data_IF_321102079613
#
_entry.id   IF_321102079613
#
_cell.length_a   1.000
_cell.length_b   1.000
_cell.length_c   1.000
_cell.angle_alpha   90.00
_cell.angle_beta   90.00
_cell.angle_gamma   90.00
#
_symmetry.space_group_name_H-M   'P 1'
#
loop_
_entity.id
_entity.type
_entity.pdbx_description
1 polymer ?
#
# COMPACT_ATOMS: atom_id res chain seq x y z
N UNK A 1 37.02 -36.66 -17.13
CA UNK A 1 37.02 -36.57 -15.65
C UNK A 1 36.09 -35.01 -15.94
N UNK A 2 34.78 -34.74 -16.37
CA UNK A 2 34.04 -33.53 -16.38
C UNK A 2 33.19 -32.71 -15.74
N UNK A 3 34.50 -31.95 -14.92
CA UNK A 3 32.93 -31.57 -13.65
C UNK A 3 31.91 -30.44 -13.90
N UNK A 4 30.82 -30.97 -13.67
CA UNK A 4 29.51 -30.28 -13.72
C UNK A 4 29.52 -28.74 -13.33
N UNK A 5 29.57 -27.99 -14.04
CA UNK A 5 29.75 -26.28 -13.14
C UNK A 5 28.12 -26.69 -13.62
N UNK A 6 27.53 -26.66 -11.80
CA UNK A 6 26.31 -26.27 -11.61
C UNK A 6 25.89 -24.81 -11.59
N UNK A 7 24.96 -24.74 -12.86
CA UNK A 7 24.53 -23.62 -13.44
C UNK A 7 23.21 -23.05 -12.27
N UNK A 8 22.93 -21.83 -11.74
CA UNK A 8 23.00 -21.30 -10.38
C UNK A 8 21.11 -21.10 -11.25
N UNK A 9 20.29 -22.08 -10.04
CA UNK A 9 19.10 -21.78 -10.52
C UNK A 9 18.26 -20.68 -10.51
N UNK A 10 17.75 -20.29 -11.36
CA UNK A 10 16.30 -18.86 -11.31
C UNK A 10 15.29 -19.60 -10.53
N UNK A 11 15.13 -19.14 -9.52
CA UNK A 11 13.65 -19.25 -8.78
C UNK A 11 12.66 -18.31 -9.40
N UNK A 12 11.63 -19.02 -9.86
CA UNK A 12 10.71 -17.63 -10.69
C UNK A 12 9.57 -17.96 -9.74
N UNK A 13 8.84 -16.56 -8.87
CA UNK A 13 8.08 -16.46 -8.07
C UNK A 13 6.86 -15.57 -8.86
N UNK A 14 5.43 -16.12 -8.91
CA UNK A 14 4.33 -14.93 -9.59
C UNK A 14 4.68 -13.88 -9.02
N UNK A 15 5.28 -12.77 -9.92
CA UNK A 15 5.13 -11.23 -10.57
C UNK A 15 3.77 -10.73 -10.42
N UNK A 16 3.43 -9.80 -9.39
CA UNK A 16 2.79 -9.13 -9.59
C UNK A 16 2.24 -8.21 -10.77
N UNK A 17 2.27 -8.34 -12.09
CA UNK A 17 1.87 -7.90 -13.20
C UNK A 17 0.85 -6.94 -13.15
N UNK A 18 0.17 -6.24 -12.16
CA UNK A 18 -0.53 -4.97 -12.27
C UNK A 18 -0.28 -3.59 -13.38
N UNK A 19 -1.52 -3.75 -14.42
CA UNK A 19 -0.79 -2.94 -15.20
C UNK A 19 -0.96 -1.58 -14.38
N UNK A 20 0.08 -0.72 -14.35
CA UNK A 20 0.09 0.69 -14.14
C UNK A 20 1.11 1.30 -13.18
N UNK A 21 1.89 0.66 -12.42
CA UNK A 21 3.15 1.38 -11.56
C UNK A 21 4.04 1.71 -12.58
N UNK A 22 4.51 3.16 -11.76
CA UNK A 22 5.42 3.43 -11.88
C UNK A 22 6.16 3.42 -11.45
N UNK A 23 7.67 3.78 -11.45
CA UNK A 23 9.24 2.98 -11.02
C UNK A 23 10.02 2.82 -9.71
N UNK A 24 8.58 2.73 -9.00
CA UNK A 24 9.23 2.85 -7.45
C UNK A 24 9.20 1.31 -7.05
N UNK A 25 9.62 0.34 -8.01
CA UNK A 25 10.10 -0.78 -7.52
C UNK A 25 11.67 -0.93 -7.92
N UNK A 26 12.56 -0.53 -6.76
CA UNK A 26 13.95 -0.64 -6.50
C UNK A 26 14.26 -2.03 -6.54
N UNK A 27 15.25 -1.96 -7.46
CA UNK A 27 16.59 -3.14 -7.37
C UNK A 27 17.71 -2.97 -6.38
N UNK A 28 17.64 -3.89 -5.32
CA UNK A 28 18.13 -4.06 -4.20
C UNK A 28 19.31 -5.04 -4.60
N UNK A 29 20.80 -4.45 -4.33
CA UNK A 29 21.68 -5.65 -4.29
C UNK A 29 22.31 -5.22 -2.68
N UNK A 30 22.49 -6.74 -1.75
CA UNK A 30 22.87 -6.08 -0.85
C UNK A 30 23.55 -7.45 0.02
N UNK A 31 24.93 -6.95 0.88
CA UNK A 31 25.73 -7.44 1.54
C UNK A 31 25.27 -8.02 2.68
N UNK A 32 24.82 -9.07 3.06
CA UNK A 32 24.45 -9.57 4.31
C UNK A 32 25.60 -9.61 4.72
N UNK A 33 25.81 -8.12 5.88
CA UNK A 33 26.96 -8.54 6.90
C UNK A 33 27.57 -9.65 7.38
N UNK A 34 28.74 -10.06 7.50
CA UNK A 34 28.79 -10.66 8.35
C UNK A 34 28.71 -10.46 9.76
N UNK A 35 28.42 -11.66 10.85
CA UNK A 35 28.39 -11.76 11.94
C UNK A 35 27.52 -10.73 13.14
N UNK A 36 26.56 -10.74 13.14
CA UNK A 36 25.51 -11.30 14.35
C UNK A 36 24.01 -11.75 13.52
N UNK A 37 22.93 -12.57 13.94
CA UNK A 37 22.19 -12.79 13.88
C UNK A 37 20.89 -12.39 12.79
N UNK A 38 20.34 -13.54 12.21
CA UNK A 38 19.53 -13.69 11.66
C UNK A 38 18.57 -12.34 11.59
N UNK A 39 18.67 -11.33 10.60
CA UNK A 39 18.10 -10.43 9.62
C UNK A 39 16.82 -11.00 9.17
N UNK A 40 15.99 -10.98 9.54
CA UNK A 40 14.70 -11.85 8.64
C UNK A 40 14.47 -11.37 7.10
N UNK A 41 15.28 -10.64 6.53
CA UNK A 41 15.40 -10.68 5.15
C UNK A 41 14.53 -11.15 3.81
N UNK A 42 14.29 -13.17 4.73
CA UNK A 42 14.14 -13.70 4.03
C UNK A 42 13.78 -15.28 4.82
N UNK A 43 12.79 -15.69 4.86
CA UNK A 43 11.95 -16.98 5.58
C UNK A 43 11.27 -17.25 4.79
N UNK A 44 10.50 -19.06 5.39
CA UNK A 44 9.50 -19.34 4.61
C UNK A 44 7.87 -19.10 4.58
N UNK A 45 7.46 -17.93 5.95
CA UNK A 45 7.11 -17.07 6.45
C UNK A 45 6.90 -16.26 7.23
N UNK A 46 6.76 -15.13 6.50
CA UNK A 46 7.46 -13.92 7.21
C UNK A 46 5.86 -13.06 7.11
N UNK A 47 5.89 -12.79 8.85
CA UNK A 47 4.88 -12.17 8.93
C UNK A 47 5.26 -10.21 8.95
N UNK A 48 4.32 -9.19 9.33
CA UNK A 48 4.57 -8.10 9.53
C UNK A 48 5.32 -7.60 10.86
N UNK A 49 4.93 -8.39 11.99
CA UNK A 49 5.87 -7.74 13.09
C UNK A 49 7.06 -8.72 13.21
N UNK A 50 7.69 -9.76 11.84
CA UNK A 50 9.13 -9.98 11.58
C UNK A 50 9.88 -8.60 11.20
N UNK A 51 9.15 -7.95 10.20
CA UNK A 51 9.54 -6.96 9.58
C UNK A 51 9.99 -5.49 10.66
N UNK A 52 8.97 -5.75 12.06
CA UNK A 52 8.93 -4.37 12.71
C UNK A 52 10.53 -4.57 13.56
N UNK A 53 10.55 -5.95 13.44
CA UNK A 53 12.21 -6.17 14.39
C UNK A 53 13.37 -5.41 13.93
N UNK A 54 13.20 -5.22 12.43
CA UNK A 54 14.42 -4.99 11.99
C UNK A 54 14.52 -3.61 12.02
N UNK A 55 15.60 -2.84 12.02
CA UNK A 55 15.91 -1.31 11.43
C UNK A 55 15.62 -1.04 10.17
N UNK A 56 14.46 -0.19 10.19
CA UNK A 56 14.23 0.68 8.84
C UNK A 56 15.83 0.56 7.63
N UNK A 57 16.81 1.19 8.06
CA UNK A 57 17.78 1.57 7.45
C UNK A 57 18.79 0.17 7.02
N UNK A 58 18.25 -0.86 7.82
CA UNK A 58 19.26 -2.22 7.18
C UNK A 58 17.97 -3.81 6.48
N UNK A 59 17.10 -3.05 6.67
CA UNK A 59 15.94 -3.67 5.53
C UNK A 59 15.66 -3.12 4.17
N UNK A 60 16.93 -3.87 3.42
CA UNK A 60 17.01 -3.53 1.73
C UNK A 60 16.20 -4.50 0.96
N UNK A 61 15.32 -5.40 1.39
CA UNK A 61 14.72 -6.46 0.21
C UNK A 61 13.84 -7.57 1.45
N UNK A 62 12.83 -7.83 0.76
CA UNK A 62 12.33 -9.01 1.37
C UNK A 62 11.73 -10.10 0.40
N UNK A 63 12.00 -11.94 0.75
CA UNK A 63 11.81 -12.59 0.13
C UNK A 63 11.43 -13.97 1.17
N UNK A 64 9.85 -13.97 0.37
CA UNK A 64 8.85 -14.88 1.75
C UNK A 64 9.12 -15.87 0.77
N UNK A 65 8.63 -17.32 1.14
CA UNK A 65 8.52 -18.82 0.93
C UNK A 65 6.83 -18.54 0.46
N UNK A 66 6.29 -18.25 1.49
CA UNK A 66 4.32 -17.92 1.13
C UNK A 66 4.19 -16.81 1.52
N UNK A 67 2.86 -16.10 0.96
CA UNK A 67 2.20 -15.68 0.66
C UNK A 67 2.11 -14.94 -0.69
N UNK A 68 0.94 -13.76 -0.91
CA UNK A 68 1.22 -13.23 -2.08
C UNK A 68 1.01 -12.01 -2.10
N UNK A 69 1.11 -11.51 -3.50
CA UNK A 69 1.17 -9.96 -3.59
C UNK A 69 0.33 -8.91 -2.59
N UNK A 70 -0.88 -9.47 -2.13
CA UNK A 70 -2.02 -8.69 -1.72
C UNK A 70 -1.69 -9.64 -0.37
N UNK A 71 -0.89 -9.49 0.53
CA UNK A 71 -0.54 -9.89 1.43
C UNK A 71 -0.20 -8.70 2.11
N UNK A 72 -0.62 -8.72 3.36
CA UNK A 72 -0.11 -7.23 4.34
C UNK A 72 1.48 -6.89 4.64
N UNK A 73 2.05 -8.18 4.32
CA UNK A 73 3.48 -7.92 4.01
C UNK A 73 4.08 -7.07 3.37
N UNK A 74 3.33 -7.90 1.92
CA UNK A 74 3.64 -7.00 0.44
C UNK A 74 3.60 -5.84 0.53
N UNK A 75 2.27 -5.42 0.82
CA UNK A 75 1.57 -3.85 0.70
C UNK A 75 2.21 -3.14 1.76
N UNK A 76 3.09 -3.38 3.03
CA UNK A 76 3.80 -3.05 3.86
C UNK A 76 5.22 -2.53 3.27
N UNK A 77 5.64 -3.37 2.95
CA UNK A 77 7.12 -3.69 1.94
C UNK A 77 6.99 -2.80 0.76
N UNK A 78 6.01 -2.17 -0.17
CA UNK A 78 5.61 -1.42 -0.91
C UNK A 78 5.34 -0.02 -0.67
N UNK A 79 5.06 0.14 0.38
CA UNK A 79 4.46 1.23 1.38
C UNK A 79 5.85 1.94 1.68
N UNK A 80 7.17 1.04 2.04
CA UNK A 80 8.45 1.53 2.58
C UNK A 80 9.18 1.27 1.32
N UNK A 81 9.15 1.20 0.06
CA UNK A 81 9.93 1.13 -0.66
C UNK A 81 11.11 0.16 -1.07
N UNK A 82 10.36 -1.15 -0.33
CA UNK A 82 11.28 -2.41 -0.37
C UNK A 82 11.21 -3.37 -1.33
N UNK A 83 12.43 -3.75 -2.06
CA UNK A 83 12.30 -4.52 -2.69
C UNK A 83 11.50 -6.28 -2.39
N UNK A 84 10.77 -6.56 -2.66
CA UNK A 84 10.02 -7.92 -2.38
C UNK A 84 9.52 -9.18 -3.26
N UNK A 85 9.74 -10.00 -3.00
CA UNK A 85 9.59 -11.13 -4.07
C UNK A 85 9.33 -12.68 -2.69
N UNK A 86 7.68 -12.84 -3.10
CA UNK A 86 7.15 -13.63 -2.54
C UNK A 86 6.39 -15.05 -3.03
N UNK A 87 6.12 -15.74 -2.05
CA UNK A 87 5.80 -16.87 -2.77
C UNK A 87 7.03 -17.92 -3.57
N UNK A 88 8.00 -17.60 -3.39
CA UNK A 88 9.40 -17.97 -3.74
C UNK A 88 9.12 -19.78 -3.11
N UNK A 89 9.02 -20.55 -4.24
CA UNK A 89 9.29 -22.29 -4.34
C UNK A 89 10.34 -22.74 -3.64
N UNK A 90 10.58 -23.40 -2.45
CA UNK A 90 11.77 -24.00 -2.50
C UNK A 90 13.05 -23.19 -1.83
N UNK A 91 13.01 -22.01 -1.10
CA UNK A 91 13.82 -20.79 -0.96
C UNK A 91 15.28 -21.80 -0.28
N UNK A 92 16.04 -21.61 -0.72
CA UNK A 92 17.29 -22.41 -0.21
C UNK A 92 17.70 -21.62 1.20
N UNK A 93 17.57 -21.77 2.04
CA UNK A 93 17.44 -20.77 3.48
C UNK A 93 19.43 -21.44 3.96
N UNK A 94 19.66 -22.16 3.81
CA UNK A 94 21.25 -22.57 4.06
C UNK A 94 22.24 -21.76 3.06
N UNK A 95 21.26 -22.01 1.92
CA UNK A 95 22.27 -20.58 0.72
C UNK A 95 22.55 -19.44 0.98
N UNK A 96 21.01 -19.01 1.92
CA UNK A 96 20.38 -17.41 1.68
C UNK A 96 21.41 -16.63 3.40
N UNK A 97 21.42 -17.70 4.27
CA UNK A 97 22.16 -17.46 5.98
C UNK A 97 23.57 -17.25 5.54
N UNK A 98 23.69 -16.17 5.96
CA UNK A 98 25.33 -15.58 5.64
C UNK A 98 25.51 -15.01 4.28
N UNK A 99 25.21 -15.03 3.13
CA UNK A 99 25.35 -15.23 1.93
C UNK A 99 25.01 -14.03 1.21
N UNK A 100 25.30 -13.60 0.16
CA UNK A 100 25.07 -12.36 -0.79
C UNK A 100 23.50 -13.28 -1.69
N UNK A 101 22.55 -12.50 -1.67
CA UNK A 101 21.64 -12.43 -2.66
C UNK A 101 21.13 -10.93 -3.29
N UNK A 102 20.46 -11.47 -4.49
CA UNK A 102 19.57 -10.35 -5.21
C UNK A 102 18.09 -10.52 -4.90
N UNK A 103 17.56 -9.29 -4.80
CA UNK A 103 16.24 -9.33 -4.50
C UNK A 103 15.53 -8.50 -5.82
N UNK A 104 15.00 -8.95 -6.78
CA UNK A 104 14.32 -7.87 -7.67
C UNK A 104 13.10 -8.24 -8.13
N UNK A 105 12.65 -7.11 -7.17
CA UNK A 105 10.97 -6.63 -7.11
C UNK A 105 10.32 -6.48 -8.41
N UNK A 106 11.10 -6.34 -9.35
CA UNK A 106 10.51 -5.59 -10.85
C UNK A 106 10.23 -6.82 -11.49
N UNK A 107 11.23 -7.85 -11.40
CA UNK A 107 10.92 -9.50 -12.28
C UNK A 107 10.95 -10.37 -10.93
N UNK A 108 10.50 -9.76 -10.11
CA UNK A 108 9.26 -11.00 -9.13
C UNK A 108 10.63 -12.71 -9.22
N UNK A 109 11.85 -11.66 -9.07
CA UNK A 109 13.45 -12.76 -9.17
C UNK A 109 14.60 -12.56 -8.01
N UNK A 110 14.96 -13.92 -7.47
CA UNK A 110 16.01 -13.66 -6.31
C UNK A 110 16.61 -14.63 -6.98
N UNK A 111 18.37 -13.98 -6.88
CA UNK A 111 19.46 -14.84 -7.04
C UNK A 111 20.30 -14.78 -6.16
N UNK A 112 20.28 -16.01 -6.12
CA UNK A 112 20.91 -16.73 -4.69
C UNK A 112 22.53 -17.04 -4.75
N UNK A 113 23.65 -16.21 -3.88
CA UNK A 113 25.06 -16.47 -4.63
C UNK A 113 25.36 -15.83 -6.08
N UNK A 114 25.27 -14.95 -6.14
CA UNK A 114 25.39 -13.90 -7.43
C UNK A 114 26.72 -14.15 -7.56
N UNK A 115 27.19 -14.54 -8.92
CA UNK A 115 28.57 -14.15 -9.33
C UNK A 115 28.78 -12.65 -9.51
N UNK A 116 30.09 -12.72 -9.93
CA UNK A 116 30.62 -10.88 -10.30
C UNK A 116 29.78 -10.31 -11.41
N UNK A 117 29.67 -11.08 -12.27
CA UNK A 117 28.86 -10.40 -13.85
C UNK A 117 27.40 -10.18 -13.11
N UNK A 118 26.77 -11.09 -12.42
CA UNK A 118 25.43 -10.61 -11.98
C UNK A 118 25.53 -9.53 -10.69
N UNK A 119 26.36 -9.61 -9.63
CA UNK A 119 26.63 -8.29 -9.24
C UNK A 119 27.23 -6.82 -10.30
N UNK A 120 27.64 -7.04 -11.14
CA UNK A 120 27.79 -5.65 -11.83
C UNK A 120 26.76 -5.01 -12.44
N UNK A 121 25.99 -6.28 -13.04
CA UNK A 121 25.05 -5.86 -13.99
C UNK A 121 23.99 -5.09 -12.86
N UNK A 122 23.46 -5.43 -11.79
CA UNK A 122 22.22 -5.04 -10.83
C UNK A 122 23.25 -3.83 -10.16
N UNK A 123 24.43 -3.95 -10.06
CA UNK A 123 24.91 -3.08 -9.65
C UNK A 123 24.60 -1.37 -10.45
N UNK A 124 24.91 -1.58 -11.56
CA UNK A 124 24.22 -0.67 -12.68
C UNK A 124 23.33 -0.45 -12.75
N UNK A 125 22.01 -1.50 -12.96
CA UNK A 125 20.65 -1.49 -12.75
C UNK A 125 20.23 -0.32 -11.80
N UNK A 126 21.21 -0.32 -10.02
CA UNK A 126 20.65 0.23 -9.05
C UNK A 126 20.93 1.82 -9.54
N UNK A 127 22.43 1.93 -9.95
CA UNK A 127 22.36 3.21 -9.99
C UNK A 127 21.59 4.33 -11.29
N UNK A 128 21.26 3.58 -12.28
CA UNK A 128 20.41 3.78 -13.57
C UNK A 128 19.08 4.35 -12.65
N UNK A 129 18.00 3.19 -12.00
CA UNK A 129 17.52 3.58 -11.43
C UNK A 129 17.59 4.76 -10.45
N UNK A 130 18.67 4.84 -9.40
CA UNK A 130 18.81 6.28 -8.57
C UNK A 130 19.17 7.37 -9.32
N UNK A 131 19.17 7.31 -11.03
CA UNK A 131 19.68 8.71 -11.30
C UNK A 131 18.32 9.26 -11.79
N UNK A 132 17.55 7.92 -12.29
CA UNK A 132 16.36 8.53 -12.61
C UNK A 132 15.36 8.77 -11.85
N UNK A 133 15.80 8.13 -10.48
CA UNK A 133 14.74 9.21 -9.33
C UNK A 133 15.24 10.54 -9.09
N UNK A 134 16.42 10.77 -9.13
CA UNK A 134 17.48 11.76 -8.44
C UNK A 134 16.72 12.92 -9.85
N UNK A 135 16.99 12.20 -11.00
CA UNK A 135 16.16 13.21 -12.06
C UNK A 135 14.97 13.97 -12.09
N UNK A 136 14.03 13.03 -11.34
CA UNK A 136 12.86 13.06 -11.19
C UNK A 136 12.59 14.24 -10.06
N UNK A 137 13.32 14.01 -8.94
CA UNK A 137 13.22 14.87 -7.59
C UNK A 137 12.97 16.36 -7.99
N UNK A 138 14.03 16.89 -9.25
CA UNK A 138 13.63 18.27 -9.29
C UNK A 138 12.13 18.97 -9.71
N UNK A 139 11.50 17.95 -10.33
CA UNK A 139 10.00 17.96 -11.20
C UNK A 139 8.85 17.98 -9.78
N UNK A 140 9.43 17.50 -8.51
CA UNK A 140 8.32 17.52 -7.44
C UNK A 140 7.59 18.67 -6.91
N UNK A 141 8.11 19.66 -7.28
CA UNK A 141 7.90 21.75 -7.37
C UNK A 141 7.64 21.65 -8.26
N UNK A 142 7.75 21.48 -9.39
CA UNK A 142 7.13 22.00 -10.81
C UNK A 142 5.76 21.51 -10.83
N UNK A 143 5.14 23.25 -11.29
CA UNK A 143 4.21 22.72 -11.97
C UNK A 143 3.27 22.52 -13.23
N UNK A 144 2.33 21.29 -12.74
CA UNK A 144 1.69 20.58 -13.64
C UNK A 144 0.96 21.45 -14.75
N UNK A 145 1.26 21.58 -15.63
CA UNK A 145 0.36 22.51 -16.75
C UNK A 145 0.51 22.18 -18.10
N UNK A 146 -0.41 22.07 -18.58
CA UNK A 146 -0.96 21.56 -19.95
C UNK A 146 -0.30 22.46 -20.81
N UNK A 147 0.13 22.44 -22.26
CA UNK A 147 0.55 23.72 -23.10
C UNK A 147 -0.32 24.49 -23.38
N UNK A 148 -1.75 24.26 -23.29
CA UNK A 148 -2.57 25.69 -23.35
C UNK A 148 -2.92 26.34 -21.76
N UNK A 149 -2.04 25.91 -20.91
CA UNK A 149 -1.84 26.84 -19.70
C UNK A 149 -2.60 26.36 -18.32
N UNK A 150 -3.44 24.85 -18.93
CA UNK A 150 -4.27 24.57 -17.60
C UNK A 150 -3.38 23.86 -16.76
N UNK A 151 -3.59 24.16 -15.32
CA UNK A 151 -3.10 23.63 -14.73
C UNK A 151 -3.62 22.47 -13.90
N UNK A 152 -3.14 21.21 -13.82
CA UNK A 152 -3.78 19.93 -13.89
C UNK A 152 -2.90 19.73 -12.10
N UNK A 153 -3.55 19.75 -11.01
CA UNK A 153 -3.60 18.88 -9.72
C UNK A 153 -3.09 17.62 -9.15
N UNK A 154 -2.01 17.45 -8.70
CA UNK A 154 -1.46 15.92 -9.00
C UNK A 154 -1.62 15.31 -7.21
N UNK A 155 -2.41 14.46 -7.66
CA UNK A 155 -3.04 14.03 -6.11
C UNK A 155 -2.66 12.80 -5.90
N UNK A 156 -2.56 12.11 -4.94
CA UNK A 156 -2.04 10.40 -4.51
C UNK A 156 -3.12 9.61 -4.08
N UNK A 157 -3.14 8.75 -4.47
CA UNK A 157 -3.80 7.25 -3.61
C UNK A 157 -3.35 6.43 -2.83
N UNK A 158 -3.72 6.39 -1.61
CA UNK A 158 -3.08 6.06 -0.67
C UNK A 158 -3.54 5.41 0.22
N UNK A 159 -3.65 4.16 1.41
CA UNK A 159 -4.17 3.68 1.75
C UNK A 159 -3.58 3.30 3.60
N UNK A 160 -2.02 3.68 3.21
CA UNK A 160 -1.09 3.29 4.72
C UNK A 160 -0.64 5.42 5.08
N UNK A 161 -0.47 5.06 6.55
CA UNK A 161 -0.14 6.74 7.27
C UNK A 161 1.51 6.41 6.43
N UNK A 162 1.94 5.64 6.38
CA UNK A 162 3.43 5.36 5.84
C UNK A 162 3.60 5.96 4.77
N UNK A 163 2.80 6.43 3.83
CA UNK A 163 2.96 6.76 1.94
C UNK A 163 2.91 8.49 2.32
N UNK A 164 2.82 8.92 3.78
CA UNK A 164 2.00 10.38 3.63
C UNK A 164 3.21 11.14 3.56
N UNK A 165 4.27 10.56 4.22
CA UNK A 165 5.80 11.73 3.96
C UNK A 165 6.40 11.57 2.74
N UNK A 166 6.11 10.68 2.45
CA UNK A 166 6.87 10.45 1.08
C UNK A 166 6.36 10.89 -0.64
N UNK A 167 4.94 10.37 0.13
CA UNK A 167 3.76 10.99 -1.13
C UNK A 167 3.89 12.98 -1.57
N UNK A 168 4.34 13.65 0.20
CA UNK A 168 4.34 14.95 0.58
C UNK A 168 5.72 15.45 -0.43
N UNK A 169 6.44 14.75 0.10
CA UNK A 169 8.35 15.05 -0.24
C UNK A 169 8.39 14.68 -2.14
N UNK A 170 7.40 14.03 -2.34
CA UNK A 170 7.01 14.15 -4.09
C UNK A 170 6.50 14.71 -4.54
N UNK A 171 5.88 16.10 -3.66
CA UNK A 171 5.10 17.19 -4.40
C UNK A 171 3.63 16.74 -4.20
N UNK A 172 3.30 15.51 -3.90
CA UNK A 172 1.41 15.45 -3.45
C UNK A 172 0.99 16.67 -3.17
N UNK A 173 0.06 17.01 -3.98
CA UNK A 173 -0.89 18.35 -4.22
C UNK A 173 -2.13 18.05 -2.70
N UNK A 174 -2.40 16.89 -2.41
CA UNK A 174 -3.92 15.92 -1.89
C UNK A 174 -3.91 14.54 -1.89
N UNK A 175 -4.71 14.11 -1.41
CA UNK A 175 -5.20 13.17 -1.54
C UNK A 175 -6.41 12.69 -1.95
N UNK A 176 -6.20 12.25 -3.71
CA UNK A 176 -7.29 11.96 -4.82
C UNK A 176 -8.27 10.61 -3.70
N UNK A 177 -7.32 9.81 -3.19
CA UNK A 177 -7.75 8.49 -3.11
C UNK A 177 -7.56 7.60 -1.96
N UNK A 178 -7.87 8.20 -0.66
CA UNK A 178 -7.71 7.41 0.91
C UNK A 178 -8.40 6.01 0.87
N UNK A 179 -7.52 4.69 0.98
CA UNK A 179 -8.28 3.48 0.88
C UNK A 179 -8.94 3.19 2.20
N UNK A 180 -10.51 3.27 2.80
CA UNK A 180 -10.51 2.64 4.26
C UNK A 180 -10.90 1.34 4.49
N UNK A 181 -10.85 0.89 3.81
CA UNK A 181 -11.33 -0.71 3.44
C UNK A 181 -9.87 -1.55 4.05
N UNK A 182 -8.15 -0.75 3.98
CA UNK A 182 -7.45 -1.90 4.60
C UNK A 182 -7.17 -1.79 5.76
N UNK A 183 -7.90 -0.80 6.09
CA UNK A 183 -7.93 -1.07 8.28
C UNK A 183 -8.90 -2.00 8.52
N UNK A 184 -10.43 -2.21 7.71
CA UNK A 184 -10.77 -3.17 7.97
C UNK A 184 -10.86 -4.71 7.45
N UNK A 185 -9.55 -4.56 6.06
CA UNK A 185 -9.25 -5.97 6.23
C UNK A 185 -7.95 -6.59 6.76
N UNK A 186 -7.73 -5.52 7.60
CA UNK A 186 -6.28 -5.48 8.51
C UNK A 186 -6.73 -5.91 10.34
N UNK A 187 -8.50 -6.09 10.45
CA UNK A 187 -9.07 -6.18 11.73
C UNK A 187 -9.87 -7.64 11.78
N UNK A 188 -10.18 -8.23 12.95
CA UNK A 188 -10.48 -9.30 13.22
C UNK A 188 -12.36 -8.88 13.24
N UNK A 189 -12.74 -7.75 13.21
CA UNK A 189 -13.73 -7.44 13.70
C UNK A 189 -13.99 -6.10 12.66
N UNK A 190 -15.33 -5.42 13.01
CA UNK A 190 -15.55 -3.88 12.21
C UNK A 190 -14.72 -3.06 12.99
N UNK A 191 -13.81 -2.50 12.67
CA UNK A 191 -13.55 -1.09 13.58
C UNK A 191 -14.65 -0.27 14.21
N UNK A 192 -14.45 0.14 15.52
CA UNK A 192 -15.63 1.04 16.07
C UNK A 192 -15.01 2.40 15.17
N UNK A 193 -15.87 3.37 15.80
CA UNK A 193 -16.23 4.68 15.39
C UNK A 193 -14.65 5.30 16.13
N UNK A 194 -14.52 5.19 17.26
CA UNK A 194 -13.42 6.02 17.81
C UNK A 194 -11.98 4.89 16.82
N UNK A 195 -11.84 3.70 16.74
CA UNK A 195 -10.58 3.05 16.12
C UNK A 195 -10.51 3.80 14.56
N UNK A 196 -11.83 3.94 14.17
CA UNK A 196 -11.59 4.89 12.64
C UNK A 196 -11.21 6.33 12.90
N UNK A 197 -11.80 6.97 13.41
CA UNK A 197 -11.67 8.20 14.06
C UNK A 197 -9.60 8.89 13.96
N UNK A 198 -9.53 8.09 15.00
CA UNK A 198 -7.32 8.10 15.32
C UNK A 198 -6.96 8.01 14.05
N UNK A 199 -7.28 6.68 13.36
CA UNK A 199 -6.17 6.49 11.94
C UNK A 199 -7.02 7.74 11.11
N UNK A 200 -8.48 8.01 10.58
CA UNK A 200 -8.45 9.29 9.30
C UNK A 200 -7.60 10.56 10.34
N UNK A 201 -7.82 10.93 11.33
CA UNK A 201 -7.17 11.89 12.29
C UNK A 201 -5.80 12.19 11.66
N UNK A 202 -4.92 10.83 11.53
CA UNK A 202 -3.47 10.84 11.70
C UNK A 202 -2.94 11.12 10.10
N UNK A 203 -4.11 10.71 9.01
CA UNK A 203 -3.61 11.03 7.92
C UNK A 203 -4.17 12.26 7.26
N UNK A 204 -5.52 12.73 7.80
CA UNK A 204 -5.70 14.26 7.63
C UNK A 204 -4.77 15.06 8.16
N UNK A 205 -3.89 15.13 9.25
CA UNK A 205 -3.08 15.84 9.87
C UNK A 205 -1.85 15.64 9.23
N UNK A 206 -1.64 14.46 8.68
CA UNK A 206 -0.31 14.63 7.63
C UNK A 206 -0.10 15.41 6.44
N UNK A 207 -1.58 15.48 5.72
CA UNK A 207 -1.73 16.32 4.74
C UNK A 207 -2.09 17.59 4.96
N UNK A 208 -2.78 17.67 6.20
CA UNK A 208 -2.91 19.07 6.63
C UNK A 208 -2.11 20.79 5.77
N UNK A 209 -2.26 21.32 4.79
CA UNK A 209 -3.62 22.04 4.76
C UNK A 209 -4.53 21.18 3.31
N UNK A 210 -3.58 20.46 2.76
CA UNK A 210 -4.00 19.64 1.74
C UNK A 210 -5.04 19.05 1.82
N UNK A 211 -5.83 18.88 0.59
CA UNK A 211 -7.42 18.50 0.99
C UNK A 211 -6.94 17.03 0.71
N UNK A 212 -7.71 15.58 1.25
CA UNK A 212 -8.01 14.64 1.49
C UNK A 212 -9.64 13.74 1.35
N UNK A 213 -9.42 13.43 0.20
CA UNK A 213 -11.02 12.40 -0.29
C UNK A 213 -10.63 11.09 -0.05
N UNK A 214 -11.82 11.08 1.69
CA UNK A 214 -11.69 9.72 1.76
C UNK A 214 -13.04 8.65 1.39
N UNK A 215 -12.72 7.28 0.77
CA UNK A 215 -13.84 6.20 0.13
C UNK A 215 -14.31 5.86 1.43
N UNK A 216 -15.82 5.86 1.32
CA UNK A 216 -16.29 5.06 1.87
C UNK A 216 -16.23 3.52 1.91
N UNK A 217 -16.37 2.41 2.51
CA UNK A 217 -16.16 0.78 2.88
C UNK A 217 -16.16 0.52 1.48
N UNK A 218 -15.81 -0.08 0.65
CA UNK A 218 -15.83 -0.70 -0.27
C UNK A 218 -15.01 -2.21 -0.48
N UNK A 219 -16.05 -3.10 0.12
CA UNK A 219 -15.83 -4.54 0.19
C UNK A 219 -16.70 -4.93 -0.43
N UNK A 220 -16.05 -6.27 -1.15
CA UNK A 220 -17.03 -7.10 -2.14
C UNK A 220 -16.18 -7.40 -3.18
N UNK A 221 -16.21 -8.53 -3.99
CA UNK A 221 -15.73 -8.73 -4.86
C UNK A 221 -14.23 -9.40 -4.57
N UNK A 222 -12.98 -8.88 -4.92
CA UNK A 222 -12.26 -9.26 -4.61
C UNK A 222 -11.44 -9.10 -3.10
N UNK A 223 -12.56 -8.29 -2.56
CA UNK A 223 -12.13 -7.28 -0.97
C UNK A 223 -12.86 -7.99 0.25
N UNK A 224 -12.29 -9.02 0.49
CA UNK A 224 -13.20 -9.82 1.34
C UNK A 224 -12.89 -9.81 2.91
N UNK A 225 -13.77 -9.89 3.85
CA UNK A 225 -13.63 -9.67 5.32
C UNK A 225 -13.75 -11.05 5.79
N UNK A 226 -12.49 -11.48 6.66
CA UNK A 226 -12.97 -12.74 6.99
C UNK A 226 -14.22 -12.39 8.27
N UNK A 227 -14.74 -11.78 8.71
CA UNK A 227 -15.64 -11.94 9.64
C UNK A 227 -16.92 -11.03 8.81
N UNK A 228 -16.89 -10.61 7.66
CA UNK A 228 -18.08 -10.04 7.24
C UNK A 228 -18.00 -10.31 5.42
N UNK A 229 -18.55 -12.08 5.28
CA UNK A 229 -18.08 -13.36 3.87
C UNK A 229 -19.57 -12.44 3.21
N UNK A 230 -19.10 -12.01 1.49
CA UNK A 230 -20.47 -11.45 0.72
C UNK A 230 -20.30 -12.46 -0.79
N UNK A 231 -21.74 -13.34 -0.39
CA UNK A 231 -21.79 -13.98 -1.61
C UNK A 231 -22.31 -13.54 -2.33
N UNK A 232 -21.73 -13.38 -3.86
CA UNK A 232 -22.53 -12.39 -5.03
C UNK A 232 -22.15 -13.44 -5.80
N UNK A 233 -23.21 -13.46 -6.79
CA UNK A 233 -22.72 -14.00 -8.29
C UNK A 233 -22.02 -13.19 -9.30
N UNK A 234 -22.23 -11.93 -9.11
CA UNK A 234 -21.34 -10.99 -10.19
C UNK A 234 -20.59 -9.56 -8.93
N UNK A 235 -19.25 -10.68 -8.26
CA UNK A 235 -18.49 -9.86 -7.40
C UNK A 235 -18.54 -8.46 -7.47
N UNK A 236 -18.02 -8.00 -8.57
CA UNK A 236 -17.77 -6.71 -9.09
C UNK A 236 -18.72 -5.69 -9.23
N UNK A 237 -19.69 -6.21 -9.70
CA UNK A 237 -21.15 -5.60 -9.97
C UNK A 237 -22.49 -5.28 -9.21
N UNK A 238 -21.89 -6.74 -8.64
CA UNK A 238 -22.95 -6.78 -7.39
C UNK A 238 -23.57 -5.65 -6.24
N UNK A 239 -23.99 -6.75 -5.22
CA UNK A 239 -23.90 -6.46 -3.67
C UNK A 239 -22.36 -5.74 -3.11
N UNK A 240 -21.98 -4.53 -3.60
CA UNK A 240 -20.48 -4.37 -3.16
C UNK A 240 -20.60 -2.79 -2.88
N UNK A 241 -19.77 -1.94 -2.20
CA UNK A 241 -19.30 -0.65 -2.00
C UNK A 241 -21.27 -0.06 -1.09
N UNK A 242 -21.01 0.72 -1.63
CA UNK A 242 -22.22 2.01 -1.02
C UNK A 242 -23.77 1.08 -1.20
N UNK A 243 -23.69 -0.23 -2.15
CA UNK A 243 -24.65 -0.82 -1.70
C UNK A 243 -24.91 -1.61 -0.14
N UNK A 244 -23.67 -1.76 0.34
CA UNK A 244 -23.56 -2.64 1.50
C UNK A 244 -23.49 -1.46 2.33
N UNK A 245 -23.12 -0.28 2.02
CA UNK A 245 -23.08 0.48 3.30
C UNK A 245 -24.99 0.77 3.28
N UNK A 246 -25.64 0.82 2.50
CA UNK A 246 -27.28 1.37 2.91
C UNK A 246 -27.88 0.07 2.99
N UNK A 247 -27.71 -1.03 2.96
CA UNK A 247 -28.43 -2.12 3.40
C UNK A 247 -28.25 -2.38 5.24
N UNK A 248 -26.47 -1.77 5.47
CA UNK A 248 -25.78 -1.79 6.71
C UNK A 248 -25.48 -0.30 7.38
N UNK A 249 -26.70 0.55 7.64
CA UNK A 249 -26.08 1.95 7.80
C UNK A 249 -25.05 1.92 8.90
N UNK A 250 -25.63 0.77 10.20
CA UNK A 250 -25.02 1.28 11.17
C UNK A 250 -23.04 0.87 10.87
N UNK A 251 -23.05 0.68 9.95
CA UNK A 251 -21.73 0.54 9.29
C UNK A 251 -21.03 2.10 8.76
N UNK A 252 -21.86 2.18 7.81
CA UNK A 252 -21.48 3.61 7.11
C UNK A 252 -21.68 4.59 7.85
N UNK A 253 -22.62 5.24 8.88
CA UNK A 253 -22.66 5.99 10.25
C UNK A 253 -21.77 5.95 10.86
N UNK A 254 -20.86 5.02 11.50
CA UNK A 254 -19.93 4.93 12.34
C UNK A 254 -18.94 5.32 11.64
N UNK A 255 -18.44 5.20 10.51
CA UNK A 255 -17.45 5.52 9.35
C UNK A 255 -17.77 7.07 9.27
N UNK A 256 -19.10 7.55 8.73
CA UNK A 256 -19.31 8.84 8.43
C UNK A 256 -19.04 9.70 9.64
N UNK A 257 -19.30 9.38 10.76
CA UNK A 257 -18.99 9.93 11.95
C UNK A 257 -17.49 10.08 12.56
N UNK A 258 -16.65 9.56 12.33
CA UNK A 258 -15.49 8.81 12.64
C UNK A 258 -14.87 10.08 11.30
N UNK A 259 -15.04 9.80 10.34
CA UNK A 259 -14.20 10.96 9.65
C UNK A 259 -14.73 12.17 9.49
N UNK A 260 -16.13 12.83 10.01
CA UNK A 260 -16.10 14.26 10.47
C UNK A 260 -15.66 14.78 11.65
N UNK A 261 -15.47 13.57 12.81
CA UNK A 261 -15.05 13.93 13.97
C UNK A 261 -13.17 13.97 14.06
N UNK A 262 -12.88 13.04 13.20
CA UNK A 262 -11.33 13.41 12.50
C UNK A 262 -10.83 14.13 11.78
N UNK A 263 -11.67 15.63 11.50
CA UNK A 263 -11.51 16.70 10.66
C UNK A 263 -11.78 17.60 11.52
N UNK A 264 -12.29 17.87 12.48
CA UNK A 264 -12.20 18.80 13.94
C UNK A 264 -11.50 19.60 14.11
N UNK A 265 -11.17 20.86 13.97
CA UNK A 265 -10.21 22.00 14.12
C UNK A 265 -8.60 21.59 12.89
N UNK A 266 -9.57 20.84 11.93
CA UNK A 266 -8.37 21.31 10.97
C UNK A 266 -8.58 21.82 9.48
N UNK A 267 -7.28 22.60 9.15
CA UNK A 267 -6.97 23.37 8.02
C UNK A 267 -7.32 21.98 6.59
N UNK A 268 -7.54 21.00 7.15
CA UNK A 268 -7.42 19.53 6.21
C UNK A 268 -8.97 19.74 5.18
N UNK A 269 -8.94 19.92 4.24
CA UNK A 269 -10.78 19.84 3.53
C UNK A 269 -10.84 18.53 3.01
N UNK A 270 -11.57 17.86 4.34
CA UNK A 270 -11.79 16.40 3.96
C UNK A 270 -13.04 16.28 2.85
N UNK A 271 -13.19 15.55 2.10
CA UNK A 271 -13.84 14.68 1.31
C UNK A 271 -14.32 13.39 1.32
N UNK A 272 -15.69 13.06 1.27
CA UNK A 272 -16.16 12.13 1.04
C UNK A 272 -16.40 11.45 -0.31
N UNK A 273 -15.85 9.92 -0.55
CA UNK A 273 -16.13 9.56 -2.29
C UNK A 273 -17.19 8.49 -1.35
N UNK A 274 -18.32 8.24 -2.42
CA UNK A 274 -19.04 7.02 -1.72
C UNK A 274 -18.67 6.17 -3.56
N UNK A 275 -18.16 5.01 -3.32
CA UNK A 275 -18.05 3.80 -4.49
C UNK A 275 -19.06 3.05 -5.06
N UNK A 276 -19.51 2.52 -6.14
CA UNK A 276 -20.59 1.71 -6.56
C UNK A 276 -21.63 2.62 -6.84
N UNK A 277 -21.47 3.87 -6.59
CA UNK A 277 -22.92 4.77 -7.45
C UNK A 277 -23.91 4.28 -8.22
N UNK A 278 -24.75 3.83 -8.61
CA UNK A 278 -25.54 3.32 -9.70
C UNK A 278 -26.90 4.35 -10.09
N UNK A 279 -27.29 4.86 -8.89
CA UNK A 279 -28.46 5.96 -9.36
C UNK A 279 -28.64 6.74 -8.32
N UNK A 280 -29.09 7.51 -8.86
CA UNK A 280 -29.61 9.15 -8.06
C UNK A 280 -30.08 9.03 -6.40
N UNK A 281 -31.22 7.62 -6.58
CA UNK A 281 -31.76 7.36 -5.38
C UNK A 281 -30.31 6.80 -4.28
N UNK A 282 -29.68 6.12 -4.64
CA UNK A 282 -28.94 5.52 -3.87
C UNK A 282 -27.97 7.34 -3.13
N UNK A 283 -27.56 7.81 -3.97
CA UNK A 283 -26.74 9.37 -3.58
C UNK A 283 -27.83 9.77 -2.40
N UNK A 284 -29.21 10.34 -2.54
CA UNK A 284 -30.64 10.72 -1.81
C UNK A 284 -30.67 9.95 -0.50
N UNK A 285 -30.17 8.92 -0.55
CA UNK A 285 -30.14 8.02 0.58
C UNK A 285 -28.54 8.17 1.22
N UNK A 286 -27.44 8.05 1.01
CA UNK A 286 -26.31 8.14 1.59
C UNK A 286 -26.36 9.81 2.36
N UNK A 287 -26.83 10.52 1.05
CA UNK A 287 -26.34 12.29 1.73
C UNK A 287 -27.60 12.41 3.07
N UNK A 288 -28.83 11.83 3.13
CA UNK A 288 -29.50 11.77 4.38
C UNK A 288 -29.17 11.27 5.51
N UNK A 289 -28.20 10.12 5.39
CA UNK A 289 -27.28 9.46 6.29
C UNK A 289 -26.38 10.59 6.78
N UNK A 290 -25.20 10.95 6.03
CA UNK A 290 -24.67 12.27 6.32
C UNK A 290 -24.82 13.16 6.87
N UNK A 291 -26.38 13.59 6.22
CA UNK A 291 -26.37 14.96 6.80
C UNK A 291 -27.40 14.84 8.69
N UNK A 292 -27.85 13.76 8.21
CA UNK A 292 -27.96 13.48 9.97
C UNK A 292 -26.91 13.03 11.07
N UNK A 293 -25.78 12.06 10.08
CA UNK A 293 -24.68 12.40 11.23
C UNK A 293 -23.94 14.04 11.12
N UNK A 294 -24.12 14.74 10.75
CA UNK A 294 -23.05 16.21 10.85
C UNK A 294 -24.52 16.51 11.41
N UNK A 295 -25.68 16.59 11.63
CA UNK A 295 -26.30 17.38 13.06
C UNK A 295 -25.66 16.23 14.32
N UNK A 296 -25.67 15.12 14.42
CA UNK A 296 -25.59 14.84 15.78
C UNK A 296 -23.93 15.06 15.96
N UNK A 297 -22.96 14.67 15.59
CA UNK A 297 -21.59 15.13 15.77
C UNK A 297 -21.34 16.81 16.28
N UNK A 298 -22.38 17.97 15.35
CA UNK A 298 -22.42 19.16 15.66
C UNK A 298 -22.81 19.03 17.12
N UNK A 299 -24.06 18.64 17.84
CA UNK A 299 -24.92 18.84 18.78
C UNK A 299 -23.88 18.02 19.93
N UNK A 300 -22.91 17.37 18.98
CA UNK A 300 -21.97 16.68 20.40
C UNK A 300 -20.77 17.86 20.63
N UNK A 301 -20.71 18.48 19.65
CA UNK A 301 -19.65 19.80 20.44
C UNK A 301 -18.09 19.66 19.20
N UNK A 302 -18.79 18.51 18.21
CA UNK A 302 -17.47 18.55 17.51
C UNK A 302 -18.06 19.52 15.85
#
# INVERSE_FOLDING_TARGET
KGGRRSVPRRARAQCATGEGYGPDHACGQFPVAGRRARDPAAGDDLGVADIGKVPRDRLQGLVSGRGSVNSHLSILAEAMGIPTVMGVKDLPMAMIDGGHIIVDGLEGAVVTSPNRSQRDTYARRKVEEQTLTDELEHLATAECTTPDGHRTRLWVNTGLLGDATRSIDRGAEGVGLYRTEIHFMSSDTFPTEEEQRVIYRAHLEAFSPRPVTMRTLDIGGDKSLPYFPIEEDNPFLGWRGLRVSLDHPEIFIAQIRAMMRASEGLEARLRIMLPMVSSVAQVDAAKRLIDQCYQEVTEEGA
#
